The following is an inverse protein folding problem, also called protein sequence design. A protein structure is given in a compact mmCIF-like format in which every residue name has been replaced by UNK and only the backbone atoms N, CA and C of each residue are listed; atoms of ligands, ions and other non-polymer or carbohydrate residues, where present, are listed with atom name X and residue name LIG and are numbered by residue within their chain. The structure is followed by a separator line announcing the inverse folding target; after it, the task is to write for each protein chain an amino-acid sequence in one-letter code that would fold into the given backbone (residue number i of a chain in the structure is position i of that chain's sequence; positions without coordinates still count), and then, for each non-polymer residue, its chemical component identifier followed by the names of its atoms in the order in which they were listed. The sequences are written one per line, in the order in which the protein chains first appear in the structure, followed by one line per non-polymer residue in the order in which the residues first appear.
data_IF_397622885307
#
_entry.id   IF_397622885307
#
_cell.length_a   1.000
_cell.length_b   1.000
_cell.length_c   1.000
_cell.angle_alpha   90.00
_cell.angle_beta   90.00
_cell.angle_gamma   90.00
#
_symmetry.space_group_name_H-M   'P 1'
#
loop_
_entity.id
_entity.type
_entity.pdbx_description
1 polymer ?
#
# COMPACT_ATOMS: atom_id res chain seq x y z
N UNK A 1 9.14 19.54 5.79
CA UNK A 1 8.54 18.73 4.79
C UNK A 1 8.79 18.57 3.31
N UNK A 2 8.53 19.68 2.79
CA UNK A 2 9.34 20.07 1.10
C UNK A 2 10.84 19.35 0.85
N UNK A 3 11.72 19.89 1.89
CA UNK A 3 13.18 19.56 1.70
C UNK A 3 13.14 17.99 1.74
N UNK A 4 12.08 17.07 2.35
CA UNK A 4 11.96 15.67 2.57
C UNK A 4 11.49 15.03 1.25
N UNK A 5 10.45 15.48 0.89
CA UNK A 5 10.13 14.91 -0.48
C UNK A 5 10.78 15.27 -1.76
N UNK A 6 11.45 16.08 -2.04
CA UNK A 6 12.75 16.96 -3.06
C UNK A 6 13.34 15.90 -2.97
N UNK A 7 14.80 15.81 -1.50
CA UNK A 7 15.58 14.85 -1.10
C UNK A 7 15.37 13.64 -1.71
N UNK A 8 13.96 12.73 -1.29
CA UNK A 8 13.92 11.58 -1.46
C UNK A 8 13.55 11.79 -3.07
N UNK A 9 12.99 12.63 -3.54
CA UNK A 9 12.26 12.40 -4.86
C UNK A 9 14.07 12.44 -6.24
N UNK A 10 14.52 13.38 -5.48
CA UNK A 10 15.87 13.55 -6.15
C UNK A 10 16.67 12.44 -5.91
N UNK A 11 16.69 11.35 -4.71
CA UNK A 11 17.36 10.33 -4.19
C UNK A 11 17.21 9.44 -5.44
N UNK A 12 16.24 8.87 -5.58
CA UNK A 12 15.23 8.37 -6.78
C UNK A 12 15.82 8.36 -7.64
N UNK A 13 15.94 9.80 -8.82
CA UNK A 13 16.57 9.99 -9.73
C UNK A 13 17.77 9.49 -9.87
N UNK A 14 18.22 9.76 -8.68
CA UNK A 14 20.29 9.42 -9.09
C UNK A 14 20.61 7.91 -9.30
N UNK A 15 19.17 7.29 -7.94
CA UNK A 15 19.38 6.20 -7.96
C UNK A 15 19.24 5.21 -9.35
N UNK A 16 18.23 5.92 -10.12
CA UNK A 16 17.65 5.31 -10.77
C UNK A 16 18.37 5.55 -12.36
N UNK A 17 19.23 6.82 -11.86
CA UNK A 17 20.22 6.55 -13.36
C UNK A 17 21.46 5.74 -13.53
N UNK A 18 21.36 5.65 -12.03
CA UNK A 18 23.02 4.26 -11.95
C UNK A 18 22.50 3.43 -12.38
N UNK A 19 21.42 2.92 -11.80
CA UNK A 19 20.87 1.46 -12.06
C UNK A 19 20.80 1.57 -13.95
N UNK A 20 19.97 2.51 -14.21
CA UNK A 20 20.02 2.23 -15.85
C UNK A 20 21.28 2.53 -16.96
N UNK A 21 22.38 2.95 -15.82
CA UNK A 21 23.83 3.00 -16.60
C UNK A 21 24.43 1.33 -16.34
N UNK A 22 24.31 0.78 -15.44
CA UNK A 22 25.16 0.07 -14.91
C UNK A 22 24.75 -1.61 -15.15
N UNK A 23 23.39 -1.81 -15.20
CA UNK A 23 22.46 -2.97 -15.01
C UNK A 23 22.89 -4.56 -14.63
N UNK A 24 23.93 -3.97 -13.29
CA UNK A 24 24.45 -5.20 -12.41
C UNK A 24 23.80 -5.53 -11.52
N UNK A 25 24.07 -6.96 -11.53
CA UNK A 25 22.97 -7.70 -9.99
C UNK A 25 23.35 -7.32 -8.59
N UNK A 26 24.86 -7.35 -8.52
CA UNK A 26 25.34 -7.21 -6.94
C UNK A 26 24.99 -5.51 -7.04
N UNK A 27 25.16 -4.47 -7.94
CA UNK A 27 24.59 -3.08 -7.43
C UNK A 27 23.58 -2.32 -7.85
N UNK A 28 22.62 -3.49 -8.00
CA UNK A 28 21.35 -3.57 -8.61
C UNK A 28 20.81 -3.37 -6.67
N UNK A 29 21.30 -4.31 -6.06
CA UNK A 29 21.01 -5.34 -4.63
C UNK A 29 21.14 -3.65 -3.83
N UNK A 30 22.52 -3.00 -3.73
CA UNK A 30 22.39 -1.97 -2.99
C UNK A 30 21.82 -0.67 -3.42
N UNK A 31 21.42 -0.73 -4.44
CA UNK A 31 21.05 0.39 -5.34
C UNK A 31 19.15 0.58 -4.58
N UNK A 32 18.73 -0.66 -4.51
CA UNK A 32 17.37 -0.92 -3.81
C UNK A 32 17.42 -1.15 -2.82
N UNK A 33 18.39 -1.17 -1.80
CA UNK A 33 18.53 -1.07 -0.60
C UNK A 33 18.46 0.54 -0.26
N UNK A 34 18.99 1.30 -1.25
CA UNK A 34 18.66 3.05 -1.38
C UNK A 34 17.56 4.00 -1.77
N UNK A 35 16.83 2.93 -2.62
CA UNK A 35 15.84 3.24 -2.84
C UNK A 35 14.44 2.70 -1.65
N UNK A 36 14.78 1.98 -1.41
CA UNK A 36 13.75 1.60 0.20
C UNK A 36 13.91 2.48 1.03
N UNK A 37 15.41 3.35 1.39
CA UNK A 37 15.18 4.24 2.52
C UNK A 37 14.79 5.64 2.30
N UNK A 38 15.06 5.72 0.81
CA UNK A 38 14.79 7.37 -0.17
C UNK A 38 13.18 6.96 -0.23
N UNK A 39 12.11 5.97 -0.10
CA UNK A 39 10.88 5.76 -0.92
C UNK A 39 10.10 5.41 0.08
N UNK A 40 10.48 4.64 1.05
CA UNK A 40 9.66 4.09 2.06
C UNK A 40 9.94 5.09 3.53
N UNK A 41 11.04 5.21 3.79
CA UNK A 41 11.79 5.97 5.15
C UNK A 41 11.08 7.58 5.22
N UNK A 42 11.85 8.05 3.94
CA UNK A 42 11.82 9.47 3.84
C UNK A 42 10.43 9.98 3.10
N UNK A 43 10.45 9.74 1.57
CA UNK A 43 8.98 9.92 0.68
C UNK A 43 7.91 9.33 1.32
N UNK A 44 7.74 8.31 1.65
CA UNK A 44 5.86 7.45 2.36
C UNK A 44 5.51 8.57 3.76
N UNK A 45 6.93 8.66 4.74
CA UNK A 45 6.19 9.98 5.76
C UNK A 45 6.03 10.93 5.45
N UNK A 46 6.86 11.32 4.46
CA UNK A 46 6.78 12.99 4.07
C UNK A 46 5.46 12.98 3.39
N UNK A 47 4.93 12.26 2.36
CA UNK A 47 3.95 12.25 1.76
C UNK A 47 2.42 12.38 2.69
N UNK A 48 2.39 10.72 3.61
CA UNK A 48 1.50 10.53 4.05
C UNK A 48 1.04 12.07 4.98
N UNK A 49 2.07 12.53 5.92
CA UNK A 49 1.76 13.77 6.90
C UNK A 49 1.62 15.12 5.79
N UNK A 50 1.82 15.19 4.47
CA UNK A 50 1.36 16.39 3.49
C UNK A 50 -0.09 15.52 2.97
N UNK A 51 -0.50 14.81 2.72
CA UNK A 51 -2.50 14.19 2.69
C UNK A 51 -2.89 14.48 3.95
N UNK A 52 -2.28 13.83 5.36
CA UNK A 52 -3.09 14.26 6.33
C UNK A 52 -3.02 15.80 7.05
N UNK A 53 -2.49 16.78 6.06
CA UNK A 53 -2.63 18.14 6.45
C UNK A 53 -3.75 18.65 5.54
N UNK A 54 -4.19 17.77 4.53
CA UNK A 54 -5.25 18.89 3.79
C UNK A 54 -6.40 17.85 4.22
N UNK A 55 -7.76 19.09 4.35
CA UNK A 55 -8.54 19.07 4.63
C UNK A 55 -8.96 18.98 6.15
N UNK A 56 -10.03 18.70 6.38
CA UNK A 56 -10.48 18.74 7.91
C UNK A 56 -10.28 17.19 8.29
N UNK A 57 -10.64 16.99 9.76
CA UNK A 57 -10.59 15.69 10.74
C UNK A 57 -11.42 14.81 10.18
N UNK A 58 -12.70 15.22 9.37
CA UNK A 58 -13.83 14.82 8.88
C UNK A 58 -13.71 14.58 7.34
N UNK A 59 -12.47 14.82 6.69
CA UNK A 59 -12.45 14.54 5.55
C UNK A 59 -11.44 13.70 5.23
N UNK A 60 -10.77 13.41 5.67
CA UNK A 60 -9.22 12.71 5.94
C UNK A 60 -9.28 11.11 4.97
N UNK A 61 -10.73 10.73 5.05
CA UNK A 61 -10.70 9.31 4.27
C UNK A 61 -10.53 9.55 3.02
N UNK A 62 -11.35 10.70 2.53
CA UNK A 62 -12.06 11.27 0.87
C UNK A 62 -9.95 11.57 0.73
N UNK A 63 -9.39 12.04 1.45
CA UNK A 63 -8.32 12.91 1.42
C UNK A 63 -7.46 11.78 0.78
N UNK A 64 -7.25 11.20 1.61
CA UNK A 64 -6.69 9.34 1.48
C UNK A 64 -7.06 8.60 -0.55
N UNK A 65 -8.45 8.92 0.08
CA UNK A 65 -8.61 8.18 -1.06
C UNK A 65 -8.58 8.63 -2.56
N UNK A 66 -8.58 9.69 -2.95
CA UNK A 66 -8.31 10.69 -3.67
C UNK A 66 -6.73 10.29 -4.24
N UNK A 67 -6.49 10.60 -3.31
CA UNK A 67 -4.18 10.43 -3.32
C UNK A 67 -4.25 8.99 -3.81
N UNK A 68 -4.92 7.95 -3.40
CA UNK A 68 -4.82 6.61 -4.09
C UNK A 68 -5.14 6.47 -4.99
N UNK A 69 -6.25 6.86 -5.56
CA UNK A 69 -6.87 6.86 -6.95
C UNK A 69 -6.32 7.52 -7.89
N UNK A 70 -5.59 8.66 -7.50
CA UNK A 70 -4.86 9.66 -8.41
C UNK A 70 -3.28 8.88 -8.90
N UNK A 71 -2.88 8.52 -7.63
CA UNK A 71 -1.75 7.58 -7.91
C UNK A 71 -1.67 6.33 -8.97
N UNK A 72 -2.87 5.30 -8.55
CA UNK A 72 -3.65 4.01 -9.77
C UNK A 72 -3.41 4.59 -11.03
N UNK A 73 -4.04 5.96 -10.90
CA UNK A 73 -4.31 6.28 -12.51
C UNK A 73 -2.79 6.67 -13.35
N UNK A 74 -2.06 7.34 -12.38
CA UNK A 74 -0.76 7.76 -12.71
C UNK A 74 -0.04 6.65 -13.01
N UNK A 75 -0.01 5.65 -12.09
CA UNK A 75 0.95 4.28 -12.26
C UNK A 75 0.48 3.42 -13.29
N UNK A 76 -0.85 3.50 -13.72
CA UNK A 76 -1.05 2.90 -15.05
C UNK A 76 -0.51 3.16 -16.55
N UNK A 77 -0.95 4.80 -16.44
CA UNK A 77 -0.52 5.48 -17.41
C UNK A 77 1.23 5.25 -17.49
N UNK A 78 2.02 5.22 -16.41
CA UNK A 78 3.22 5.18 -16.26
C UNK A 78 3.59 3.64 -16.94
N UNK A 79 2.98 2.56 -16.56
CA UNK A 79 3.64 1.48 -16.84
C UNK A 79 2.74 0.70 -18.09
N UNK A 80 2.26 2.08 -18.90
CA UNK A 80 1.47 1.30 -20.15
C UNK A 80 2.86 2.10 -21.07
N UNK A 81 3.21 3.00 -20.78
CA UNK A 81 4.22 4.01 -21.42
C UNK A 81 5.53 3.15 -21.10
N UNK A 82 5.59 3.01 -20.32
CA UNK A 82 6.96 2.08 -20.01
C UNK A 82 6.96 0.48 -20.81
N UNK A 83 5.75 0.34 -21.11
CA UNK A 83 5.60 -1.37 -21.64
C UNK A 83 5.89 -1.03 -23.23
N UNK A 84 5.28 0.44 -23.62
CA UNK A 84 5.40 0.65 -25.23
C UNK A 84 6.84 1.00 -25.19
N UNK A 85 7.42 1.59 -24.68
CA UNK A 85 9.24 2.11 -25.22
C UNK A 85 9.81 1.39 -24.64
N UNK A 86 9.63 -0.32 -24.06
CA UNK A 86 10.45 -1.31 -24.06
C UNK A 86 10.34 -1.91 -25.39
N UNK A 87 9.44 -1.88 -25.98
CA UNK A 87 9.14 -2.19 -26.88
C UNK A 87 10.23 -1.96 -28.50
N UNK A 88 11.02 -0.30 -28.34
CA UNK A 88 11.40 0.09 -29.31
C UNK A 88 12.76 -0.60 -29.12
N UNK A 89 13.46 -1.84 -28.78
CA UNK A 89 14.40 -2.73 -28.93
C UNK A 89 13.74 -4.29 -28.80
N UNK A 90 14.58 -5.22 -29.53
CA UNK A 90 14.50 -6.58 -29.34
C UNK A 90 15.32 -7.20 -28.45
N UNK A 91 16.48 -6.84 -28.17
CA UNK A 91 17.51 -6.95 -27.26
C UNK A 91 16.73 -7.04 -25.84
N UNK A 92 17.05 -7.86 -24.83
CA UNK A 92 16.10 -7.92 -23.62
C UNK A 92 16.50 -6.54 -22.57
N UNK A 93 18.03 -6.35 -22.45
CA UNK A 93 18.70 -5.44 -21.79
C UNK A 93 18.78 -4.44 -22.06
N UNK A 94 18.59 -3.86 -23.53
CA UNK A 94 18.50 -2.50 -24.20
C UNK A 94 16.62 -2.17 -23.67
N UNK A 95 16.03 -3.13 -23.72
CA UNK A 95 14.83 -3.15 -23.75
C UNK A 95 14.28 -2.78 -22.28
N UNK A 96 14.65 -3.29 -21.33
CA UNK A 96 15.01 -2.93 -20.07
C UNK A 96 15.06 -1.62 -19.47
N UNK A 97 16.40 -1.11 -20.15
CA UNK A 97 16.98 0.07 -19.80
C UNK A 97 16.17 0.91 -20.72
N UNK A 98 15.76 1.51 -21.22
CA UNK A 98 14.91 1.62 -21.60
C UNK A 98 13.91 2.16 -21.13
N UNK A 99 13.12 0.94 -20.59
CA UNK A 99 12.00 1.31 -19.43
C UNK A 99 12.82 2.18 -18.23
N UNK A 100 13.68 1.74 -17.88
CA UNK A 100 13.94 2.37 -16.83
C UNK A 100 14.38 3.81 -16.63
N UNK A 101 15.03 4.03 -18.20
CA UNK A 101 15.09 5.79 -18.49
C UNK A 101 13.99 6.44 -18.60
N UNK A 102 12.65 5.75 -18.67
CA UNK A 102 11.19 6.29 -19.30
C UNK A 102 10.89 6.34 -17.43
N UNK A 103 11.22 5.87 -16.57
CA UNK A 103 10.45 5.80 -14.93
C UNK A 103 11.78 7.14 -14.86
N UNK A 104 13.13 7.26 -15.03
CA UNK A 104 13.53 8.19 -14.42
C UNK A 104 13.16 9.41 -14.70
N UNK A 105 12.78 9.83 -16.19
CA UNK A 105 12.35 10.89 -16.58
C UNK A 105 11.16 11.33 -15.96
N UNK A 106 10.11 10.13 -16.12
CA UNK A 106 9.14 10.62 -15.41
C UNK A 106 9.15 11.10 -13.68
N UNK A 107 9.92 10.57 -12.81
CA UNK A 107 10.61 10.37 -11.69
C UNK A 107 11.06 12.00 -11.82
N UNK A 108 11.95 12.27 -12.61
CA UNK A 108 12.49 13.93 -12.93
C UNK A 108 11.13 14.93 -13.01
N UNK A 109 10.73 14.69 -14.07
CA UNK A 109 9.47 15.47 -14.03
C UNK A 109 8.42 15.75 -12.66
N UNK A 110 8.12 14.96 -12.15
CA UNK A 110 7.67 14.79 -10.48
C UNK A 110 8.29 15.33 -9.75
N UNK A 111 9.71 15.27 -9.79
CA UNK A 111 10.67 16.28 -8.81
C UNK A 111 10.64 17.94 -9.19
N UNK A 112 10.14 17.81 -10.62
CA UNK A 112 10.44 19.45 -10.91
C UNK A 112 8.88 19.94 -10.50
N UNK A 113 8.04 19.15 -11.00
CA UNK A 113 6.12 19.72 -10.12
C UNK A 113 5.95 19.76 -8.62
N UNK A 114 7.21 18.86 -7.89
CA UNK A 114 7.42 19.07 -6.34
C UNK A 114 7.84 20.45 -6.32
N UNK A 115 9.35 20.79 -6.91
CA UNK A 115 9.82 21.90 -6.54
C UNK A 115 8.78 23.09 -6.75
N UNK A 116 8.20 23.03 -8.07
CA UNK A 116 7.38 24.42 -8.05
C UNK A 116 6.37 24.57 -7.53
N UNK A 117 5.52 23.35 -7.34
CA UNK A 117 4.21 23.61 -7.17
C UNK A 117 3.60 23.08 -5.62
N UNK A 118 4.73 22.18 -4.97
CA UNK A 118 4.17 22.05 -3.64
C UNK A 118 4.59 23.21 -2.53
N UNK A 119 3.44 23.75 -2.50
CA UNK A 119 3.66 25.07 -1.10
C UNK A 119 3.75 23.92 0.21
N UNK A 120 4.47 24.62 1.00
CA UNK A 120 4.28 24.17 2.10
C UNK A 120 3.15 25.23 2.93
N UNK A 121 2.78 24.80 2.84
CA UNK A 121 1.25 25.54 4.03
C UNK A 121 2.52 26.01 5.21
N UNK A 122 2.50 27.58 5.54
CA UNK A 122 2.79 28.07 6.89
C UNK A 122 1.46 27.38 7.81
N UNK A 123 1.26 26.39 8.07
CA UNK A 123 0.35 25.92 9.37
C UNK A 123 1.39 27.17 10.27
N UNK A 124 0.29 28.21 10.64
CA UNK A 124 0.33 28.49 11.72
C UNK A 124 0.10 27.52 12.89
N UNK A 125 1.02 27.25 12.96
CA UNK A 125 1.55 26.28 14.51
C UNK A 125 1.10 27.41 15.60
N UNK A 126 -0.46 27.12 16.01
CA UNK A 126 -0.37 27.17 17.48
C UNK A 126 0.88 26.84 18.21
N UNK A 127 1.72 27.80 18.39
CA UNK A 127 2.92 27.80 18.42
C UNK A 127 3.22 26.93 20.53
N UNK A 128 2.69 25.62 19.75
CA UNK A 128 3.54 24.21 20.79
C UNK A 128 4.49 24.14 20.26
N UNK A 129 5.40 25.11 21.32
CA UNK A 129 7.16 25.15 21.18
C UNK A 129 7.88 24.31 20.40
N UNK A 130 9.10 24.59 19.70
CA UNK A 130 9.76 24.26 19.16
C UNK A 130 10.82 23.09 19.81
N UNK A 131 9.65 21.83 19.92
CA UNK A 131 10.21 20.76 20.29
C UNK A 131 11.10 20.15 19.02
N UNK A 132 12.30 20.45 19.28
CA UNK A 132 13.63 19.35 18.23
C UNK A 132 12.64 18.11 18.60
N UNK A 133 12.81 17.61 17.65
CA UNK A 133 13.11 15.97 17.43
C UNK A 133 13.73 15.24 18.16
N UNK A 134 13.10 14.64 19.69
CA UNK A 134 14.45 14.39 21.01
C UNK A 134 13.77 12.57 20.80
N UNK A 135 14.89 11.79 20.51
CA UNK A 135 15.28 10.50 20.93
C UNK A 135 14.21 9.87 21.78
N UNK A 136 13.87 10.78 22.91
CA UNK A 136 12.69 10.39 23.52
C UNK A 136 11.05 10.08 23.07
N UNK A 137 10.76 10.86 22.21
CA UNK A 137 9.39 10.50 21.49
C UNK A 137 9.53 9.71 20.66
N UNK A 138 10.70 9.05 20.51
CA UNK A 138 10.52 7.53 19.66
C UNK A 138 10.61 5.96 20.95
N UNK A 139 10.98 6.57 22.07
CA UNK A 139 10.82 5.45 23.35
C UNK A 139 8.90 5.80 23.93
N UNK A 140 8.50 7.10 23.60
CA UNK A 140 7.16 7.54 23.98
C UNK A 140 6.45 6.67 23.15
N UNK A 141 6.54 6.77 21.58
CA UNK A 141 5.73 6.25 20.57
C UNK A 141 5.89 4.40 21.63
N UNK A 142 6.90 4.02 20.77
CA UNK A 142 7.21 2.64 21.65
C UNK A 142 6.39 2.04 22.90
N UNK A 143 6.84 2.38 23.72
CA UNK A 143 5.77 2.66 24.95
C UNK A 143 4.02 2.57 24.57
N UNK A 144 4.17 3.39 24.05
CA UNK A 144 2.17 3.59 23.83
C UNK A 144 1.39 1.88 23.02
N UNK A 145 1.02 1.19 23.67
CA UNK A 145 -0.14 0.00 22.93
C UNK A 145 -0.72 0.55 21.88
N UNK A 146 -1.34 1.31 21.37
CA UNK A 146 -2.43 1.42 20.28
C UNK A 146 -0.53 2.01 19.29
N UNK A 147 0.65 2.31 19.25
CA UNK A 147 1.26 2.68 18.33
C UNK A 147 1.29 1.13 17.72
N UNK A 148 1.34 0.41 18.70
CA UNK A 148 1.46 -1.14 17.92
C UNK A 148 0.32 -1.92 17.42
N UNK A 149 -0.76 -1.95 18.26
CA UNK A 149 -1.99 -2.34 17.83
C UNK A 149 -2.32 -1.70 16.22
N UNK A 150 -2.15 -0.12 15.85
CA UNK A 150 -2.26 0.42 14.83
C UNK A 150 -1.07 -0.43 13.81
N UNK A 151 -0.06 -0.62 13.92
CA UNK A 151 0.92 -1.12 13.19
C UNK A 151 0.65 -1.96 12.84
N UNK A 152 -0.17 -3.13 13.56
CA UNK A 152 -0.56 -4.38 13.22
C UNK A 152 -1.34 -4.60 12.69
N UNK A 153 -2.46 -4.00 13.25
CA UNK A 153 -3.81 -3.47 12.01
C UNK A 153 -3.20 -3.27 10.57
N UNK A 154 -1.96 -2.11 10.51
CA UNK A 154 -1.75 -2.07 8.93
C UNK A 154 -0.60 -2.73 8.80
N UNK A 155 -0.21 -4.16 9.19
CA UNK A 155 0.44 -5.34 8.56
C UNK A 155 -0.51 -6.13 8.09
N UNK A 156 -1.45 -6.13 8.81
CA UNK A 156 -3.02 -7.28 8.16
C UNK A 156 -3.86 -6.74 7.16
N UNK A 157 -3.92 -5.47 6.79
CA UNK A 157 -4.41 -4.48 5.89
C UNK A 157 -3.46 -4.68 4.65
N UNK A 158 -2.37 -4.77 4.71
CA UNK A 158 -1.44 -5.06 3.60
C UNK A 158 -1.36 -5.51 3.00
N UNK A 159 -0.79 -7.02 4.42
CA UNK A 159 -0.81 -8.26 3.95
C UNK A 159 -2.08 -8.82 2.83
N UNK A 160 -3.22 -8.29 3.40
CA UNK A 160 -4.18 -8.53 2.44
C UNK A 160 -4.23 -8.22 0.68
N UNK A 161 -4.03 -6.59 0.92
CA UNK A 161 -3.85 -5.49 -0.27
C UNK A 161 -2.21 -6.38 -0.96
N UNK A 162 -1.48 -6.50 -0.67
CA UNK A 162 -0.32 -7.04 -1.74
C UNK A 162 -0.55 -8.81 -1.79
N UNK A 163 -0.93 -9.73 -1.40
CA UNK A 163 -1.47 -10.58 -1.88
C UNK A 163 -2.38 -11.06 -2.64
N UNK A 164 -3.12 -10.28 -3.42
CA UNK A 164 -4.24 -10.23 -4.49
C UNK A 164 -3.70 -10.47 -5.91
N UNK A 165 -2.16 -10.47 -5.81
CA UNK A 165 -1.71 -10.79 -7.09
C UNK A 165 -1.61 -12.02 -6.91
N UNK A 166 -2.26 -13.48 -6.17
CA UNK A 166 -2.01 -14.80 -6.02
C UNK A 166 -3.15 -15.09 -6.89
N UNK A 167 -4.28 -14.05 -6.90
CA UNK A 167 -5.43 -14.58 -7.50
C UNK A 167 -4.89 -14.43 -9.07
N UNK A 168 -3.73 -14.18 -9.55
CA UNK A 168 -3.80 -14.62 -11.34
C UNK A 168 -3.25 -15.76 -11.54
N UNK A 169 -2.51 -16.32 -10.89
CA UNK A 169 -1.84 -17.71 -11.17
C UNK A 169 -2.76 -19.11 -10.55
N UNK A 170 -3.51 -18.24 -9.75
CA UNK A 170 -4.71 -19.09 -9.11
C UNK A 170 -6.01 -19.46 -10.24
N UNK A 171 -6.23 -18.47 -11.03
CA UNK A 171 -7.27 -18.27 -12.16
C UNK A 171 -6.63 -18.87 -13.69
N UNK A 172 -5.23 -19.06 -13.66
CA UNK A 172 -4.63 -19.97 -15.02
C UNK A 172 -4.41 -21.25 -14.62
N UNK A 173 -3.67 -21.49 -13.20
CA UNK A 173 -3.20 -23.14 -13.12
C UNK A 173 -4.19 -23.98 -12.51
N UNK A 174 -5.12 -23.37 -11.43
CA UNK A 174 -6.61 -24.23 -11.08
C UNK A 174 -7.77 -23.89 -11.89
N UNK A 175 -8.24 -22.62 -12.22
CA UNK A 175 -9.82 -22.78 -12.97
C UNK A 175 -9.15 -22.82 -14.09
N UNK A 176 -8.23 -22.65 -14.84
CA UNK A 176 -7.65 -23.03 -16.21
C UNK A 176 -7.89 -21.88 -17.07
N UNK A 177 -8.16 -20.33 -16.17
CA UNK A 177 -8.81 -19.44 -17.07
C UNK A 177 -7.08 -18.64 -18.34
N UNK A 178 -7.97 -18.54 -19.57
CA UNK A 178 -6.53 -18.46 -20.69
C UNK A 178 -5.93 -17.18 -19.89
N UNK A 179 -4.25 -17.61 -20.18
CA UNK A 179 -3.87 -16.53 -19.03
C UNK A 179 -3.48 -15.21 -19.91
N UNK A 180 -4.13 -14.72 -21.12
CA UNK A 180 -4.57 -13.43 -21.84
C UNK A 180 -5.94 -12.82 -20.86
N UNK A 181 -6.34 -13.55 -20.20
CA UNK A 181 -7.94 -12.94 -19.63
C UNK A 181 -7.14 -12.77 -18.08
N UNK A 182 -6.23 -13.46 -17.69
CA UNK A 182 -5.79 -13.59 -16.33
C UNK A 182 -4.58 -12.32 -16.41
N UNK A 183 -4.11 -12.14 -17.27
CA UNK A 183 -3.17 -10.84 -17.53
C UNK A 183 -4.01 -9.19 -17.39
N UNK A 184 -5.29 -9.77 -18.24
CA UNK A 184 -6.07 -8.43 -18.04
C UNK A 184 -6.95 -8.15 -17.25
N UNK A 185 -7.65 -9.40 -16.09
CA UNK A 185 -7.63 -9.21 -15.04
C UNK A 185 -6.86 -8.69 -13.80
N UNK A 186 -5.65 -9.12 -13.88
CA UNK A 186 -4.55 -8.56 -12.78
C UNK A 186 -4.41 -7.25 -13.04
N UNK A 187 -4.32 -6.61 -14.43
CA UNK A 187 -4.17 -5.06 -14.61
C UNK A 187 -5.44 -4.49 -14.16
N UNK A 188 -6.40 -4.80 -14.31
CA UNK A 188 -7.40 -4.44 -13.36
C UNK A 188 -7.58 -4.60 -12.13
N UNK A 189 -7.26 -5.34 -11.50
CA UNK A 189 -6.97 -5.54 -10.08
C UNK A 189 -6.24 -4.53 -9.50
N UNK A 190 -5.16 -4.79 -10.27
CA UNK A 190 -3.61 -3.92 -9.77
C UNK A 190 -3.83 -2.19 -9.93
N UNK A 191 -4.66 -2.01 -11.18
CA UNK A 191 -4.52 -0.54 -11.38
C UNK A 191 -5.87 0.27 -10.91
N UNK A 192 -7.04 -0.59 -11.71
CA UNK A 192 -8.10 0.29 -11.72
C UNK A 192 -8.63 0.26 -10.71
N UNK A 193 -9.37 -0.95 -9.44
CA UNK A 193 -9.43 -1.00 -8.15
C UNK A 193 -8.65 0.41 -7.19
N UNK A 194 -7.81 0.93 -7.49
CA UNK A 194 -7.35 1.91 -7.17
C UNK A 194 -8.45 3.39 -6.77
N UNK A 195 -9.39 3.16 -8.09
CA UNK A 195 -10.57 4.32 -8.43
C UNK A 195 -11.40 3.85 -6.99
N UNK A 196 -11.30 2.37 -6.40
CA UNK A 196 -12.43 2.73 -5.32
C UNK A 196 -11.81 3.18 -3.87
N UNK A 197 -10.81 3.81 -3.98
CA UNK A 197 -9.87 4.21 -2.62
C UNK A 197 -11.12 6.03 -2.20
N UNK A 198 -11.66 6.66 -3.12
CA UNK A 198 -12.10 7.81 -2.30
C UNK A 198 -13.55 6.94 -1.84
N UNK A 199 -14.24 5.54 -2.55
CA UNK A 199 -15.26 5.00 -2.19
C UNK A 199 -15.49 4.52 -0.84
N UNK A 200 -14.04 4.15 -0.26
CA UNK A 200 -13.94 4.17 1.18
C UNK A 200 -13.59 4.89 1.89
N UNK A 201 -13.06 6.53 1.01
CA UNK A 201 -12.93 7.45 2.22
C UNK A 201 -14.65 8.10 2.03
N UNK A 202 -15.38 7.98 1.94
CA UNK A 202 -17.04 8.30 1.47
C UNK A 202 -17.35 7.49 2.63
N UNK A 203 -17.44 5.91 2.75
CA UNK A 203 -17.55 5.31 3.79
C UNK A 203 -17.08 5.27 5.19
N UNK A 204 -16.17 5.58 4.88
CA UNK A 204 -15.60 6.27 6.61
C UNK A 204 -15.96 7.49 7.36
N UNK A 205 -16.04 8.84 6.32
CA UNK A 205 -16.20 10.09 6.56
C UNK A 205 -17.95 10.51 6.77
N UNK A 206 -18.69 9.85 6.41
CA UNK A 206 -20.06 9.79 5.73
C UNK A 206 -20.79 9.23 6.10
N UNK A 207 -20.73 7.82 6.14
CA UNK A 207 -21.47 6.75 6.15
C UNK A 207 -21.11 5.94 8.19
N UNK A 208 -19.81 5.19 8.48
CA UNK A 208 -19.46 5.04 9.48
C UNK A 208 -18.38 6.27 10.56
N UNK A 209 -18.66 7.09 10.45
CA UNK A 209 -17.83 8.23 10.77
C UNK A 209 -17.18 7.82 11.44
N UNK A 210 -16.36 6.95 11.35
CA UNK A 210 -15.14 6.25 12.02
C UNK A 210 -14.45 5.26 11.20
N UNK A 211 -12.90 5.54 11.13
CA UNK A 211 -12.25 4.70 10.65
C UNK A 211 -12.23 3.35 10.69
N UNK A 212 -11.86 3.06 12.26
CA UNK A 212 -12.05 1.76 13.52
C UNK A 212 -13.32 1.08 12.91
N UNK A 213 -14.51 1.61 12.34
CA UNK A 213 -15.58 0.62 12.54
C UNK A 213 -15.64 0.30 10.89
N UNK A 214 -15.05 1.33 9.78
CA UNK A 214 -14.92 0.58 8.43
C UNK A 214 -14.39 -0.65 8.72
N UNK A 215 -13.14 -0.31 9.10
CA UNK A 215 -12.04 -1.74 9.49
C UNK A 215 -12.18 -2.68 9.59
N UNK A 216 -13.33 -2.82 11.15
CA UNK A 216 -13.71 -3.93 11.55
C UNK A 216 -14.38 -4.27 10.18
N UNK A 217 -15.55 -4.26 9.59
CA UNK A 217 -16.46 -3.96 8.38
C UNK A 217 -15.77 -4.88 7.38
N UNK A 218 -14.73 -4.22 6.61
CA UNK A 218 -13.76 -4.00 5.62
C UNK A 218 -13.15 -5.49 6.03
N UNK A 219 -12.71 -5.72 7.04
CA UNK A 219 -11.99 -7.19 7.78
C UNK A 219 -13.21 -8.48 7.88
N UNK A 220 -14.53 -8.00 8.35
CA UNK A 220 -15.45 -9.23 8.17
C UNK A 220 -15.42 -9.38 6.77
N UNK A 221 -16.05 -8.26 5.78
CA UNK A 221 -16.51 -8.57 4.65
C UNK A 221 -15.30 -9.72 3.95
N UNK A 222 -14.18 -9.19 3.83
CA UNK A 222 -12.51 -9.73 3.77
C UNK A 222 -12.95 -11.72 4.26
N UNK A 223 -13.35 -11.70 5.60
CA UNK A 223 -13.18 -12.90 5.96
C UNK A 223 -13.71 -13.82 5.39
N UNK A 224 -15.49 -13.33 5.13
CA UNK A 224 -15.94 -13.91 4.12
C UNK A 224 -16.13 -14.41 2.16
N UNK A 225 -15.02 -13.34 1.95
CA UNK A 225 -14.86 -13.47 0.85
C UNK A 225 -13.74 -14.44 0.29
N UNK A 226 -13.16 -14.52 1.28
CA UNK A 226 -11.80 -15.92 1.32
C UNK A 226 -12.45 -16.99 1.54
N UNK A 227 -13.25 -17.13 2.60
CA UNK A 227 -14.34 -18.23 2.95
C UNK A 227 -15.28 -18.47 1.95
N UNK A 228 -15.73 -17.84 1.25
CA UNK A 228 -16.21 -17.97 -0.37
C UNK A 228 -15.31 -18.67 -1.24
N UNK A 229 -14.22 -18.35 -1.25
CA UNK A 229 -12.87 -18.79 -2.20
C UNK A 229 -12.64 -20.06 -2.11
N UNK A 230 -12.42 -20.18 -0.40
CA UNK A 230 -12.15 -22.09 -0.12
C UNK A 230 -12.76 -22.81 -0.26
N UNK A 231 -14.42 -22.48 -0.54
CA UNK A 231 -15.64 -23.32 -0.61
C UNK A 231 -15.88 -23.68 -2.19
N UNK A 232 -14.94 -23.17 -3.10
CA UNK A 232 -15.39 -22.55 -4.70
C UNK A 232 -15.07 -23.74 -5.17
N UNK A 233 -15.75 -24.46 -5.84
CA UNK A 233 -16.05 -25.15 -6.74
C UNK A 233 -14.90 -25.20 -8.18
N UNK A 234 -13.93 -26.03 -8.19
CA UNK A 234 -13.02 -26.04 -9.53
C UNK A 234 -13.48 -25.83 -10.77
N UNK A 235 -14.70 -26.40 -11.38
CA UNK A 235 -15.50 -25.99 -12.22
C UNK A 235 -16.77 -25.18 -12.61
N UNK A 236 -16.00 -23.76 -11.62
CA UNK A 236 -16.85 -21.91 -11.71
C UNK A 236 -16.58 -21.71 -13.24
N UNK A 237 -18.23 -21.07 -13.39
CA UNK A 237 -18.18 -20.41 -14.45
C UNK A 237 -16.88 -19.25 -14.40
N UNK A 238 -16.33 -19.00 -15.79
CA UNK A 238 -14.67 -18.17 -15.90
C UNK A 238 -14.94 -16.75 -15.51
N UNK A 239 -16.56 -16.28 -16.08
CA UNK A 239 -16.78 -14.80 -15.49
C UNK A 239 -17.00 -14.66 -14.01
N UNK A 240 -17.66 -15.43 -13.11
CA UNK A 240 -17.96 -15.99 -11.85
C UNK A 240 -16.75 -15.90 -11.64
N UNK A 241 -15.76 -16.48 -11.51
CA UNK A 241 -14.22 -16.80 -11.27
C UNK A 241 -13.47 -15.51 -11.12
N UNK A 242 -13.58 -14.76 -12.60
CA UNK A 242 -13.40 -13.20 -12.25
C UNK A 242 -13.58 -12.73 -11.43
N UNK A 243 -15.14 -12.04 -11.18
CA UNK A 243 -15.77 -11.44 -10.28
C UNK A 243 -15.09 -12.07 -8.66
N UNK A 244 -14.90 -12.96 -8.29
CA UNK A 244 -14.49 -13.62 -6.86
C UNK A 244 -13.29 -13.17 -6.99
N UNK A 245 -12.50 -13.24 -7.87
CA UNK A 245 -10.75 -12.81 -7.52
C UNK A 245 -10.91 -11.17 -7.65
N UNK A 246 -12.04 -10.67 -7.88
CA UNK A 246 -11.37 -8.83 -8.22
C UNK A 246 -12.31 -8.19 -6.63
N UNK A 247 -13.04 -9.25 -5.99
CA UNK A 247 -13.83 -8.44 -4.51
C UNK A 247 -12.66 -8.55 -3.56
N UNK A 248 -11.52 -9.32 -2.96
CA UNK A 248 -10.64 -9.04 -2.23
C UNK A 248 -9.82 -7.49 -2.92
N UNK A 249 -9.34 -7.50 -3.65
CA UNK A 249 -8.91 -6.06 -4.03
C UNK A 249 -9.78 -5.12 -4.31
N UNK A 250 -10.98 -5.07 -4.63
CA UNK A 250 -12.12 -3.97 -4.11
C UNK A 250 -12.09 -4.06 -2.61
N UNK A 251 -12.40 -4.59 -2.20
CA UNK A 251 -12.26 -4.37 -0.74
C UNK A 251 -10.89 -3.68 0.09
N UNK A 252 -10.15 -4.67 -0.17
CA UNK A 252 -8.39 -4.34 0.15
C UNK A 252 -8.20 -3.19 -0.65
N UNK A 253 -8.80 -2.60 -1.60
CA UNK A 253 -8.70 -0.83 -2.11
C UNK A 253 -9.15 -0.21 -1.02
N UNK A 254 -10.67 -0.92 -0.50
CA UNK A 254 -11.49 0.48 -0.13
C UNK A 254 -10.95 1.15 1.99
N UNK A 255 -10.53 -0.62 2.44
CA UNK A 255 -9.45 -0.38 3.29
C UNK A 255 -8.32 0.22 3.52
N UNK A 256 -7.71 -0.08 2.12
CA UNK A 256 -6.12 0.47 2.69
C UNK A 256 -5.54 1.23 2.37
N UNK A 257 -7.17 2.19 1.40
CA UNK A 257 -6.64 3.74 0.58
C UNK A 257 -6.91 4.57 2.01
N UNK A 258 -7.42 4.38 2.58
CA UNK A 258 -7.80 4.78 3.49
C UNK A 258 -7.35 4.85 5.42
N UNK A 259 -6.54 4.12 5.09
CA UNK A 259 -5.78 3.03 6.32
C UNK A 259 -5.37 4.24 7.02
N UNK A 260 -4.50 5.08 6.76
CA UNK A 260 -3.95 6.32 7.52
C UNK A 260 -4.71 7.25 8.31
N UNK A 261 -5.93 7.37 7.82
CA UNK A 261 -6.96 8.10 8.39
C UNK A 261 -7.46 8.05 9.83
N UNK A 262 -7.02 6.28 10.00
CA UNK A 262 -7.27 5.68 11.71
C UNK A 262 -6.16 6.34 12.72
N UNK A 263 -4.98 7.42 11.74
CA UNK A 263 -4.20 7.86 12.93
C UNK A 263 -4.48 9.54 14.01
N UNK A 264 -5.96 9.63 13.25
CA UNK A 264 -6.59 11.15 14.02
C UNK A 264 -7.26 10.71 14.64
N UNK A 265 -8.19 9.12 14.83
CA UNK A 265 -9.34 8.69 15.74
C UNK A 265 -8.15 8.21 17.10
N UNK A 266 -7.06 7.69 16.54
CA UNK A 266 -6.28 6.93 17.78
C UNK A 266 -5.41 8.08 18.38
N UNK A 267 -6.37 9.21 18.18
CA UNK A 267 -5.68 10.57 19.08
C UNK A 267 -4.11 10.55 19.30
N UNK A 268 -2.97 10.30 18.63
CA UNK A 268 -1.46 10.77 18.91
C UNK A 268 -1.12 11.54 19.45
N UNK A 269 -0.31 12.36 20.12
CA UNK A 269 0.16 13.36 20.38
C UNK A 269 0.93 13.68 19.20
N UNK A 270 0.32 15.39 18.28
CA UNK A 270 0.97 15.84 17.26
C UNK A 270 2.66 15.53 17.20
N UNK A 271 3.27 15.79 18.28
CA UNK A 271 4.69 15.94 18.45
C UNK A 271 5.58 14.26 17.92
N UNK A 272 4.77 13.14 18.38
CA UNK A 272 5.46 11.91 17.68
C UNK A 272 4.68 11.25 16.80
N UNK A 273 3.54 11.50 16.33
CA UNK A 273 2.72 11.31 15.04
C UNK A 273 3.59 10.71 13.85
N UNK A 274 4.77 11.45 13.38
CA UNK A 274 5.65 11.46 12.29
C UNK A 274 5.97 9.57 13.04
N UNK A 275 6.23 9.73 14.02
CA UNK A 275 7.64 8.41 14.52
C UNK A 275 6.43 7.02 14.80
N UNK A 276 4.72 7.58 15.10
CA UNK A 276 4.22 6.52 15.12
C UNK A 276 3.84 5.98 13.29
N UNK A 277 3.71 6.97 12.25
CA UNK A 277 3.76 6.50 11.43
C UNK A 277 5.26 5.75 10.64
N UNK A 278 6.29 5.96 11.15
CA UNK A 278 7.07 5.33 10.58
C UNK A 278 7.18 4.07 11.25
N UNK A 279 6.96 4.15 12.28
CA UNK A 279 6.92 2.38 12.85
C UNK A 279 5.70 1.93 12.46
N UNK A 280 4.85 2.61 11.97
CA UNK A 280 3.75 1.59 11.34
C UNK A 280 4.14 1.49 10.12
N UNK A 281 4.80 1.99 9.12
CA UNK A 281 5.02 1.69 7.80
C UNK A 281 6.25 0.48 7.76
N UNK A 282 7.04 0.58 9.19
CA UNK A 282 8.22 -0.68 9.17
C UNK A 282 7.83 -1.96 9.67
N UNK A 283 6.59 -2.32 10.11
CA UNK A 283 5.66 -3.24 10.73
C UNK A 283 4.53 -3.26 9.97
N UNK A 284 4.07 -2.44 8.89
CA UNK A 284 2.91 -2.42 8.59
C UNK A 284 3.10 -3.05 7.09
N UNK A 285 4.88 -3.00 6.30
CA UNK A 285 4.88 -3.57 5.37
C UNK A 285 5.91 -4.62 4.75
N UNK A 286 6.25 -4.96 6.37
CA UNK A 286 6.32 -6.84 6.71
C UNK A 286 6.31 -7.70 5.51
N UNK A 287 4.72 -7.55 5.40
CA UNK A 287 4.31 -8.97 4.28
C UNK A 287 4.95 -8.86 3.16
N UNK A 288 5.58 -7.80 2.91
CA UNK A 288 6.06 -7.91 1.20
C UNK A 288 7.88 -8.84 1.45
N UNK A 289 8.50 -8.75 2.74
CA UNK A 289 9.64 -9.33 3.19
C UNK A 289 9.38 -11.12 3.51
N UNK A 290 8.16 -11.64 3.74
CA UNK A 290 8.00 -12.84 4.02
C UNK A 290 6.97 -13.45 3.86
N UNK A 291 5.45 -12.73 2.77
CA UNK A 291 4.59 -13.53 2.65
C UNK A 291 5.07 -14.39 1.16
N UNK A 292 5.97 -13.71 -0.25
CA UNK A 292 6.43 -13.74 -1.03
C UNK A 292 7.15 -15.64 -0.63
N UNK A 293 7.87 -15.49 0.46
CA UNK A 293 8.98 -16.62 0.80
C UNK A 293 8.16 -18.21 0.76
N UNK A 294 7.40 -17.72 2.19
CA UNK A 294 6.12 -18.54 2.74
C UNK A 294 5.50 -19.18 1.58
N UNK A 295 4.53 -18.34 0.75
CA UNK A 295 3.87 -18.56 0.23
C UNK A 295 4.33 -19.23 -1.34
N UNK A 296 5.37 -18.97 -1.44
CA UNK A 296 6.79 -19.14 -3.24
C UNK A 296 7.13 -21.01 -2.54
N UNK A 297 7.25 -21.41 -1.28
CA UNK A 297 8.04 -22.65 -0.56
C UNK A 297 6.43 -23.22 -0.26
N UNK A 298 5.12 -23.04 -0.56
CA UNK A 298 3.88 -23.70 -0.18
C UNK A 298 3.87 -24.28 -1.72
N UNK A 299 3.88 -23.16 -2.52
CA UNK A 299 3.72 -23.14 -4.40
C UNK A 299 4.36 -24.12 -4.99
N UNK A 300 5.84 -24.20 -4.13
CA UNK A 300 6.94 -25.47 -4.54
C UNK A 300 6.65 -26.61 -4.50
N UNK A 301 6.36 -26.53 -2.79
CA UNK A 301 6.05 -27.95 -2.32
C UNK A 301 4.94 -28.72 -2.61
N UNK A 302 3.78 -28.28 -2.94
CA UNK A 302 2.36 -28.33 -2.45
C UNK A 302 1.80 -28.52 -4.49
N UNK A 303 2.25 -27.78 -4.93
CA UNK A 303 1.79 -27.19 -6.47
C UNK A 303 0.30 -26.32 -6.36
N UNK A 304 -0.77 -27.21 -6.96
CA UNK A 304 -2.04 -26.00 -6.86
C UNK A 304 -2.52 -26.64 -5.30
N UNK A 305 -2.32 -27.19 -4.61
CA UNK A 305 -3.10 -27.41 -3.60
C UNK A 305 -1.97 -26.04 -2.37
N UNK A 306 -1.42 -25.58 -2.72
CA UNK A 306 -0.40 -24.20 -2.08
C UNK A 306 -1.81 -23.02 -2.03
N UNK A 307 -2.75 -23.01 -2.94
CA UNK A 307 -3.62 -21.75 -2.96
C UNK A 307 -5.10 -21.95 -1.80
N UNK A 308 -5.43 -23.21 -1.90
CA UNK A 308 -5.82 -23.16 -0.25
C UNK A 308 -5.63 -22.56 1.05
N UNK A 309 -4.55 -23.59 1.02
CA UNK A 309 -3.27 -23.30 2.40
C UNK A 309 -3.20 -21.38 2.53
N UNK A 310 -2.68 -20.49 1.40
CA UNK A 310 -2.38 -19.34 1.37
C UNK A 310 -3.85 -18.54 1.13
N UNK A 311 -5.00 -18.89 1.14
CA UNK A 311 -6.63 -18.00 0.93
C UNK A 311 -6.84 -18.63 2.54
N UNK A 312 -6.32 -19.69 3.38
CA UNK A 312 -6.73 -19.70 4.47
C UNK A 312 -5.83 -18.78 5.51
N UNK A 313 -4.47 -18.57 5.20
CA UNK A 313 -3.66 -17.88 5.89
C UNK A 313 -3.98 -16.37 5.74
N UNK A 314 -4.35 -16.00 4.69
CA UNK A 314 -5.47 -14.47 4.26
C UNK A 314 -6.64 -14.24 5.01
N UNK A 315 -7.57 -15.15 4.81
CA UNK A 315 -8.75 -15.63 6.00
C UNK A 315 -8.56 -14.88 7.73
N UNK A 316 -7.35 -15.86 7.89
CA UNK A 316 -6.62 -16.05 8.93
C UNK A 316 -6.25 -14.58 9.57
N UNK A 317 -5.57 -14.11 8.40
CA UNK A 317 -5.05 -12.56 8.68
C UNK A 317 -6.01 -11.44 8.94
N UNK A 318 -7.30 -11.82 7.69
CA UNK A 318 -8.33 -10.87 7.94
C UNK A 318 -8.78 -11.05 9.35
N UNK A 319 -8.99 -12.35 10.04
CA UNK A 319 -9.32 -12.39 11.40
C UNK A 319 -8.58 -12.09 12.65
N UNK A 320 -7.14 -11.74 12.33
CA UNK A 320 -6.29 -10.73 13.31
C UNK A 320 -6.79 -9.45 13.09
N UNK A 321 -6.66 -8.75 12.05
CA UNK A 321 -7.12 -7.47 11.97
C UNK A 321 -8.61 -7.07 12.46
N UNK A 322 -9.41 -8.02 12.12
CA UNK A 322 -9.95 -7.61 13.18
C UNK A 322 -10.54 -7.44 14.03
N UNK A 323 -10.19 -8.33 14.75
CA UNK A 323 -10.10 -8.66 16.15
C UNK A 323 -8.28 -7.36 17.12
N UNK A 324 -7.42 -6.87 16.24
CA UNK A 324 -6.95 -5.68 16.83
C UNK A 324 -7.40 -4.39 16.38
N UNK A 325 -8.73 -4.44 15.82
CA UNK A 325 -9.18 -3.49 15.10
C UNK A 325 -10.12 -3.35 16.18
N UNK A 326 -10.77 -4.23 16.49
CA UNK A 326 -11.36 -4.07 17.66
C UNK A 326 -11.06 -3.65 19.14
N UNK A 327 -10.05 -4.38 19.32
CA UNK A 327 -9.04 -3.93 20.75
C UNK A 327 -8.66 -2.60 20.69
N UNK A 328 -7.90 -1.73 19.67
CA UNK A 328 -7.80 -0.82 19.10
C UNK A 328 -9.38 0.70 19.86
N UNK A 329 -9.88 -0.17 19.39
CA UNK A 329 -11.78 0.52 19.59
C UNK A 329 -11.75 0.72 21.01
N UNK A 330 -11.84 -0.25 21.51
CA UNK A 330 -12.00 -0.06 22.99
C UNK A 330 -10.74 0.77 24.03
N UNK A 331 -9.63 0.37 23.58
CA UNK A 331 -8.67 1.54 24.09
C UNK A 331 -9.11 2.46 23.88
N UNK A 332 -9.26 3.14 22.77
CA UNK A 332 -9.91 4.75 21.94
C UNK A 332 -11.23 5.12 22.60
N UNK A 333 -12.27 4.12 23.30
CA UNK A 333 -13.41 4.28 24.16
C UNK A 333 -12.85 4.25 25.64
N UNK A 334 -11.78 3.69 25.89
CA UNK A 334 -11.50 3.88 27.64
C UNK A 334 -10.97 5.44 27.88
N UNK A 335 -9.77 5.64 26.63
CA UNK A 335 -9.26 7.10 26.90
C UNK A 335 -10.30 8.32 26.62
N UNK A 336 -11.36 8.17 26.27
CA UNK A 336 -12.16 9.07 26.05
C UNK A 336 -13.40 9.31 26.81
#
# INVERSE_FOLDING_TARGET
MKKCLVGSILGSVVIGIIYALTMNFAVACVLWAGLGVSTIFVFWAAITKAVGQVGTAEEQGMCYGIYYAASGIISAILNAVCLQVSRLSDDPSTSFSIAVWAMVAFTAVALILTMIFFKEKSITQTKSSDEEFKIKYVGEALKNPMTWLFSLMVLCAYGLYTSVSYFSPYLTDVLGIPLVHSSFISIVRSNLMNLLCPIGGIIVDKIFKSSTKWYITAFGITIVIYGGVLIMPSNISPVLATIVSLLPSAIGMMLYGVIWSGLQECKFKPIYAGTVIGIASIIGYLPDSFYYIIFGKWMDKFGNNAYPMIFGFLMGTAVLGMVITILMRKLIKKNN
#
